data_IF_464679138626
#
_entry.id   IF_464679138626
#
_cell.length_a   1.000
_cell.length_b   1.000
_cell.length_c   1.000
_cell.angle_alpha   90.00
_cell.angle_beta   90.00
_cell.angle_gamma   90.00
#
_symmetry.space_group_name_H-M   'P 1'
#
loop_
_entity.id
_entity.type
_entity.pdbx_description
1 polymer ?
#
# COMPACT_ATOMS: atom_id res chain seq x y z
N UNK A 1 -18.22 -0.83 15.63
CA UNK A 1 -17.17 -0.01 16.22
C UNK A 1 -15.74 -0.30 15.83
N UNK A 2 -15.87 -1.56 15.73
CA UNK A 2 -14.21 -1.58 15.01
C UNK A 2 -13.51 -1.19 13.82
N UNK A 3 -14.77 -1.06 12.84
CA UNK A 3 -14.48 -0.30 11.32
C UNK A 3 -14.03 1.41 11.68
N UNK A 4 -14.53 2.00 12.53
CA UNK A 4 -14.36 4.04 13.02
C UNK A 4 -12.80 3.76 12.80
N UNK A 5 -12.23 3.43 13.89
CA UNK A 5 -10.36 4.06 13.53
C UNK A 5 -9.50 3.16 13.27
N UNK A 6 -10.19 2.36 12.10
CA UNK A 6 -9.30 1.75 10.77
C UNK A 6 -8.44 2.73 10.24
N UNK A 7 -7.12 2.71 9.61
CA UNK A 7 -6.43 3.09 8.94
C UNK A 7 -5.80 2.22 7.39
N UNK A 8 -5.33 2.88 6.85
CA UNK A 8 -4.83 2.10 5.78
C UNK A 8 -3.80 0.34 6.07
N UNK A 9 -4.06 0.36 7.64
CA UNK A 9 -3.33 -1.20 7.66
C UNK A 9 -4.05 -2.34 7.72
N UNK A 10 -5.63 -2.17 7.50
CA UNK A 10 -7.05 -2.67 6.98
C UNK A 10 -6.18 -4.12 6.04
N UNK A 11 -5.61 -4.13 5.27
CA UNK A 11 -5.18 -5.53 4.55
C UNK A 11 -4.55 -6.02 5.64
N UNK A 12 -3.85 -5.63 6.21
CA UNK A 12 -2.67 -6.46 7.09
C UNK A 12 -2.77 -7.04 8.35
N UNK A 13 -4.34 -6.62 8.47
CA UNK A 13 -5.25 -7.28 9.57
C UNK A 13 -5.81 -8.46 9.38
N UNK A 14 -6.99 -8.68 7.91
CA UNK A 14 -7.71 -9.06 7.42
C UNK A 14 -7.00 -10.09 6.87
N UNK A 15 -5.85 -10.04 5.78
CA UNK A 15 -5.64 -11.17 5.18
C UNK A 15 -4.82 -12.55 6.02
N UNK A 16 -3.76 -12.02 7.10
CA UNK A 16 -3.83 -13.33 7.96
C UNK A 16 -4.68 -13.91 8.53
N UNK A 17 -6.12 -12.81 9.05
CA UNK A 17 -7.35 -13.24 10.25
C UNK A 17 -7.98 -14.14 9.64
N UNK A 18 -9.22 -12.88 8.44
CA UNK A 18 -10.29 -13.70 7.86
C UNK A 18 -9.92 -14.10 6.71
N UNK A 19 -9.12 -13.62 5.77
CA UNK A 19 -9.24 -14.07 4.78
C UNK A 19 -8.18 -15.66 4.51
N UNK A 20 -7.39 -15.18 5.49
CA UNK A 20 -6.77 -16.73 5.50
C UNK A 20 -7.82 -18.04 6.46
N UNK A 21 -8.40 -17.77 7.34
CA UNK A 21 -9.60 -18.66 8.02
C UNK A 21 -10.74 -19.05 7.02
N UNK A 22 -11.08 -18.03 6.04
CA UNK A 22 -12.11 -18.55 5.02
C UNK A 22 -11.25 -19.39 4.13
N UNK A 23 -9.83 -19.17 3.76
CA UNK A 23 -9.18 -20.21 2.54
C UNK A 23 -8.68 -21.33 3.28
N UNK A 24 -8.64 -21.61 4.78
CA UNK A 24 -8.40 -22.94 5.84
C UNK A 24 -9.85 -23.43 5.29
N UNK A 25 -10.95 -23.65 6.20
CA UNK A 25 -12.13 -24.19 6.18
C UNK A 25 -13.27 -23.55 5.53
N UNK A 26 -13.19 -22.67 4.24
CA UNK A 26 -14.57 -22.29 3.79
C UNK A 26 -15.35 -21.40 5.02
N UNK A 27 -15.21 -20.41 5.89
CA UNK A 27 -15.77 -20.21 6.81
C UNK A 27 -16.69 -18.49 6.27
N UNK A 28 -17.99 -18.84 6.01
CA UNK A 28 -18.49 -17.86 5.28
C UNK A 28 -18.44 -16.33 6.10
N UNK A 29 -18.15 -16.65 7.31
CA UNK A 29 -18.77 -15.43 8.16
C UNK A 29 -16.82 -14.78 8.58
N UNK A 30 -16.04 -15.37 8.03
CA UNK A 30 -14.59 -14.57 8.00
C UNK A 30 -14.26 -14.23 6.12
N UNK A 31 -15.38 -14.84 5.02
CA UNK A 31 -15.39 -14.21 4.23
C UNK A 31 -15.79 -13.23 4.24
N UNK A 32 -17.03 -12.36 4.44
CA UNK A 32 -17.98 -11.82 5.02
C UNK A 32 -17.10 -10.90 5.60
N UNK A 33 -16.21 -10.94 6.68
CA UNK A 33 -15.45 -9.68 7.56
C UNK A 33 -14.50 -9.83 6.88
N UNK A 34 -14.09 -10.19 5.83
CA UNK A 34 -12.88 -9.71 4.79
C UNK A 34 -13.12 -9.07 3.60
N UNK A 35 -14.74 -9.48 3.02
CA UNK A 35 -14.79 -8.30 1.82
C UNK A 35 -15.50 -6.84 2.19
N UNK A 36 -15.61 -6.92 3.70
CA UNK A 36 -15.86 -6.02 4.31
C UNK A 36 -15.02 -4.94 4.65
N UNK A 37 -13.61 -5.27 4.94
CA UNK A 37 -13.18 -4.75 4.98
C UNK A 37 -12.20 -4.52 4.00
N UNK A 38 -12.33 -4.98 2.99
CA UNK A 38 -11.80 -4.49 1.57
C UNK A 38 -12.58 -3.24 0.97
N UNK A 39 -14.23 -2.86 1.57
CA UNK A 39 -14.56 -1.80 0.78
C UNK A 39 -13.92 -0.89 2.08
N UNK A 40 -14.01 -1.28 3.65
CA UNK A 40 -12.81 0.15 3.97
C UNK A 40 -11.88 0.35 3.49
N UNK A 41 -10.88 -0.47 2.88
CA UNK A 41 -9.83 -0.07 2.51
C UNK A 41 -10.14 0.86 0.98
N UNK A 42 -10.78 0.20 0.17
CA UNK A 42 -11.11 0.49 -0.97
C UNK A 42 -12.25 2.32 -0.90
N UNK A 43 -12.70 2.44 0.11
CA UNK A 43 -13.11 3.55 0.49
C UNK A 43 -12.39 4.69 1.15
N UNK A 44 -10.68 4.80 1.40
CA UNK A 44 -9.95 5.57 1.41
C UNK A 44 -9.44 6.10 0.36
N UNK A 45 -9.88 5.34 -0.97
CA UNK A 45 -8.76 5.74 -2.18
C UNK A 45 -9.25 7.20 -2.21
N UNK A 46 -8.22 8.17 -2.62
CA UNK A 46 -8.62 9.78 -3.49
C UNK A 46 -8.48 9.32 -4.71
N UNK A 47 -9.83 10.17 -5.36
CA UNK A 47 -9.78 9.67 -6.79
C UNK A 47 -9.23 10.99 -7.12
N UNK A 48 -8.75 11.70 -7.36
CA UNK A 48 -7.98 12.74 -7.61
C UNK A 48 -6.36 12.70 -7.89
N UNK A 49 -6.01 12.43 -6.87
CA UNK A 49 -4.18 11.33 -6.84
C UNK A 49 -4.18 10.35 -6.75
N UNK A 50 -5.42 9.24 -7.06
CA UNK A 50 -4.85 8.18 -7.72
C UNK A 50 -4.44 7.13 -6.30
N UNK A 51 -4.68 8.08 -4.96
CA UNK A 51 -4.10 6.76 -3.78
C UNK A 51 -4.82 6.47 -2.38
N UNK A 52 -4.57 5.46 -1.77
CA UNK A 52 -5.43 5.51 -0.56
C UNK A 52 -4.62 6.25 0.69
N UNK A 53 -5.81 7.20 0.84
CA UNK A 53 -5.35 7.54 2.48
C UNK A 53 -4.41 6.88 3.32
N UNK A 54 -3.55 7.49 3.70
CA UNK A 54 -2.92 6.58 5.44
C UNK A 54 -3.95 6.54 6.55
N UNK A 55 -3.94 7.92 6.87
CA UNK A 55 -4.42 8.06 8.67
C UNK A 55 -5.96 8.72 8.04
N UNK A 56 -6.81 8.60 9.32
CA UNK A 56 -7.84 9.36 9.63
C UNK A 56 -7.80 10.68 10.11
N UNK A 57 -8.39 12.08 10.12
CA UNK A 57 -8.80 13.00 10.19
C UNK A 57 -8.54 13.38 11.81
N UNK A 58 -7.29 14.36 12.06
CA UNK A 58 -7.02 14.25 13.31
C UNK A 58 -5.82 13.27 13.77
N UNK A 59 -5.24 12.52 13.29
CA UNK A 59 -3.97 11.99 13.35
C UNK A 59 -2.64 12.61 13.18
N UNK A 60 -2.59 13.32 11.72
CA UNK A 60 -1.92 14.04 11.55
C UNK A 60 -2.60 15.17 10.54
N UNK A 61 -1.45 16.08 10.79
CA UNK A 61 -2.09 17.72 10.15
C UNK A 61 -1.83 16.81 8.51
N UNK A 62 -3.15 17.86 7.99
CA UNK A 62 -3.62 17.31 6.57
C UNK A 62 -3.43 16.15 5.88
N UNK A 63 -4.01 14.97 6.93
CA UNK A 63 -4.02 13.27 6.86
C UNK A 63 -4.57 13.01 5.65
N UNK A 64 -5.50 13.92 5.19
CA UNK A 64 -6.41 13.52 3.73
C UNK A 64 -5.62 13.23 2.74
N UNK A 65 -4.72 14.57 2.46
CA UNK A 65 -2.88 14.24 1.76
C UNK A 65 -2.43 13.46 1.35
N UNK A 66 -2.14 12.55 2.93
CA UNK A 66 -1.16 11.99 2.86
C UNK A 66 -1.28 10.12 2.52
N UNK A 67 -0.19 10.21 1.66
CA UNK A 67 -0.12 8.21 1.17
C UNK A 67 1.44 7.84 2.24
N UNK A 68 1.29 6.26 2.22
CA UNK A 68 2.32 5.89 2.65
C UNK A 68 2.61 4.77 2.10
N UNK A 69 4.29 4.27 2.11
CA UNK A 69 4.96 3.13 1.70
C UNK A 69 4.08 1.92 1.95
N UNK A 70 4.05 2.02 2.94
CA UNK A 70 3.14 0.50 4.28
C UNK A 70 1.85 0.01 3.23
N UNK A 71 1.30 1.40 2.66
CA UNK A 71 -0.02 0.65 2.26
C UNK A 71 -0.22 -0.44 0.76
N UNK A 72 1.29 -0.55 0.48
CA UNK A 72 1.42 -1.16 -0.90
C UNK A 72 0.92 -2.85 -0.39
N UNK A 73 1.30 -3.14 0.86
CA UNK A 73 1.25 -4.31 1.69
C UNK A 73 -0.05 -4.36 1.85
N UNK A 74 -1.22 -3.79 1.61
CA UNK A 74 -2.64 -3.81 2.26
C UNK A 74 -3.26 -4.31 1.04
N UNK A 75 -2.34 -3.88 -0.28
CA UNK A 75 -3.47 -3.97 -1.92
C UNK A 75 -3.83 -5.45 -2.12
N UNK A 76 -2.89 -6.20 -0.98
CA UNK A 76 -3.37 -8.27 -1.02
C UNK A 76 -4.70 -8.16 -1.05
N UNK A 77 -5.23 -7.54 -0.32
CA UNK A 77 -7.01 -7.63 0.56
C UNK A 77 -7.77 -6.88 -0.66
N UNK A 78 -7.24 -6.38 -1.90
CA UNK A 78 -8.25 -5.38 -2.63
C UNK A 78 -8.31 -6.60 -4.00
N UNK A 79 -6.89 -7.19 -4.40
CA UNK A 79 -7.00 -8.29 -5.08
C UNK A 79 -7.45 -9.29 -4.91
N UNK A 80 -7.44 -9.60 -3.65
CA UNK A 80 -8.33 -10.90 -3.48
C UNK A 80 -9.74 -10.93 -3.50
N UNK A 81 -9.98 -9.49 -3.12
CA UNK A 81 -11.93 -9.26 -3.11
C UNK A 81 -12.26 -9.26 -4.45
N UNK A 82 -11.07 -8.57 -5.13
CA UNK A 82 -11.62 -8.67 -6.44
C UNK A 82 -11.93 -10.16 -7.02
N UNK A 83 -11.08 -10.70 -6.94
CA UNK A 83 -11.40 -11.97 -7.35
C UNK A 83 -12.54 -13.05 -6.68
N UNK A 84 -12.77 -12.31 -5.46
CA UNK A 84 -13.57 -13.06 -4.72
C UNK A 84 -15.12 -13.33 -5.24
N UNK A 85 -15.23 -11.66 -5.78
CA UNK A 85 -16.68 -11.67 -5.74
C UNK A 85 -16.63 -11.44 -7.02
N UNK A 86 -15.32 -11.37 -8.40
CA UNK A 86 -15.52 -11.18 -9.45
C UNK A 86 -16.42 -9.33 -10.06
N UNK A 87 -15.71 -8.65 -8.71
CA UNK A 87 -15.74 -6.76 -8.83
C UNK A 87 -13.98 -6.52 -9.29
N UNK A 88 -13.88 -6.19 -10.65
CA UNK A 88 -12.78 -5.51 -10.80
C UNK A 88 -12.36 -3.70 -10.20
N UNK A 89 -13.54 -3.49 -9.59
CA UNK A 89 -13.40 -2.06 -8.87
C UNK A 89 -12.65 -2.41 -7.68
N UNK A 90 -12.08 -3.40 -7.06
CA UNK A 90 -10.94 -3.44 -6.04
C UNK A 90 -9.64 -3.60 -6.68
N UNK A 91 -9.44 -4.46 -8.18
CA UNK A 91 -8.30 -4.40 -8.53
C UNK A 91 -7.62 -3.12 -9.29
N UNK A 92 -8.36 -2.39 -10.00
CA UNK A 92 -8.54 -1.00 -10.40
C UNK A 92 -7.84 0.27 -9.33
N UNK A 93 -8.51 0.23 -8.11
CA UNK A 93 -8.42 0.79 -7.07
C UNK A 93 -6.83 0.40 -6.86
N UNK A 94 -6.45 -0.77 -6.59
CA UNK A 94 -5.52 -1.54 -6.11
C UNK A 94 -4.10 -0.94 -7.00
N UNK A 95 -4.18 -1.26 -8.28
CA UNK A 95 -3.63 -1.10 -8.94
C UNK A 95 -2.81 0.56 -9.87
N UNK A 96 -4.35 1.58 -9.59
CA UNK A 96 -4.48 2.92 -9.30
C UNK A 96 -2.86 3.73 -8.35
N UNK A 97 -3.68 3.07 -7.37
CA UNK A 97 -2.33 3.43 -5.95
C UNK A 97 -1.07 3.08 -6.33
N UNK A 98 -0.83 1.91 -6.70
CA UNK A 98 0.38 1.27 -6.91
C UNK A 98 1.41 1.83 -7.86
N UNK A 99 0.24 2.47 -8.97
CA UNK A 99 0.92 3.34 -10.08
C UNK A 99 1.65 4.30 -9.36
N UNK A 100 0.58 5.15 -8.67
CA UNK A 100 1.45 6.27 -7.75
C UNK A 100 2.56 6.04 -7.04
N UNK A 101 2.24 5.15 -6.35
CA UNK A 101 3.22 4.83 -5.66
C UNK A 101 4.32 4.45 -6.37
N UNK A 102 4.44 3.93 -7.75
CA UNK A 102 5.56 3.61 -8.18
C UNK A 102 6.20 4.90 -8.54
N UNK A 103 5.49 6.21 -9.25
CA UNK A 103 5.80 7.17 -9.66
C UNK A 103 6.21 8.20 -8.62
N UNK A 104 5.57 8.54 -7.65
CA UNK A 104 5.99 9.43 -6.73
C UNK A 104 6.86 9.02 -5.26
N UNK A 105 7.06 7.84 -4.92
CA UNK A 105 7.42 7.24 -3.79
C UNK A 105 8.89 7.09 -4.41
N UNK A 106 9.15 6.12 -5.57
CA UNK A 106 10.10 5.67 -5.79
C UNK A 106 11.74 6.68 -6.62
N UNK A 107 12.37 6.91 -6.07
CA UNK A 107 13.57 7.13 -6.65
C UNK A 107 14.59 7.11 -7.45
N UNK A 108 14.98 7.70 -8.05
CA UNK A 108 15.91 7.62 -9.41
C UNK A 108 16.98 6.40 -9.17
N UNK A 109 17.67 6.98 -7.45
CA UNK A 109 18.64 5.59 -7.08
C UNK A 109 18.06 3.98 -6.85
N UNK A 110 16.60 3.91 -7.30
CA UNK A 110 15.81 3.20 -6.54
C UNK A 110 15.56 2.87 -5.31
N UNK A 111 16.08 3.97 -4.05
CA UNK A 111 15.35 3.83 -3.00
C UNK A 111 13.47 4.66 -2.79
N UNK A 112 13.08 4.53 -1.68
CA UNK A 112 11.70 4.83 -1.69
C UNK A 112 11.20 5.88 -0.55
N UNK A 113 10.68 6.88 -0.68
CA UNK A 113 9.90 7.61 0.09
C UNK A 113 8.87 6.95 1.03
N UNK A 114 9.62 7.28 2.62
CA UNK A 114 8.11 6.79 3.46
C UNK A 114 6.86 7.45 3.23
N UNK A 115 6.54 8.55 3.58
CA UNK A 115 5.12 9.25 3.07
C UNK A 115 5.68 10.33 2.03
N UNK A 116 4.56 10.37 1.44
CA UNK A 116 4.38 11.68 -0.14
C UNK A 116 3.20 12.29 0.41
N UNK A 117 3.19 13.49 0.59
CA UNK A 117 1.77 14.56 0.73
C UNK A 117 1.38 14.78 -0.58
N UNK A 118 0.14 14.74 -0.82
CA UNK A 118 -0.41 15.21 -2.17
C UNK A 118 -1.79 16.13 -1.49
N UNK A 119 -2.08 17.48 -2.81
CA UNK A 119 -3.33 18.03 -2.30
C UNK A 119 -4.22 16.88 -3.01
N UNK A 120 -5.37 17.05 -1.57
CA UNK A 120 -6.68 16.13 -1.48
C UNK A 120 -7.82 16.35 -2.92
N UNK A 121 -7.95 17.45 -2.95
CA UNK A 121 -8.49 17.86 -4.30
C UNK A 121 -8.01 18.01 -5.68
N UNK A 122 -6.93 18.47 -5.69
CA UNK A 122 -6.05 18.22 -7.24
C UNK A 122 -5.16 17.24 -7.58
N UNK A 123 -4.97 16.56 -6.27
CA UNK A 123 -4.29 15.13 -6.58
C UNK A 123 -2.93 15.42 -6.92
N UNK A 124 -1.99 16.71 -6.93
CA UNK A 124 -0.45 17.27 -6.75
C UNK A 124 0.00 16.88 -6.16
N UNK A 125 1.27 16.02 -5.81
CA UNK A 125 2.10 16.07 -5.64
C UNK A 125 2.81 17.58 -4.91
N UNK A 126 2.84 17.24 -3.34
CA UNK A 126 3.19 18.45 -2.64
C UNK A 126 4.62 18.38 -1.78
N UNK A 127 5.18 17.47 -1.74
CA UNK A 127 6.59 17.17 -1.21
C UNK A 127 6.49 15.63 -0.64
N UNK A 128 8.13 14.89 0.37
CA UNK A 128 7.60 14.15 1.32
C UNK A 128 7.95 14.63 2.44
N UNK A 129 7.07 13.79 3.73
CA UNK A 129 7.01 13.86 4.31
C UNK A 129 7.78 12.98 5.55
N UNK A 130 8.39 13.81 6.90
CA UNK A 130 8.89 12.43 7.46
C UNK A 130 8.18 11.13 8.10
N UNK A 131 8.39 10.45 8.50
CA UNK A 131 8.16 9.65 9.09
C UNK A 131 8.77 8.46 10.46
N UNK A 132 8.96 7.32 9.83
CA UNK A 132 9.41 6.25 11.02
C UNK A 132 10.99 6.20 10.49
N UNK A 133 11.69 7.26 9.51
CA UNK A 133 12.90 6.89 8.91
C UNK A 133 13.70 7.79 9.71
N UNK A 134 14.95 8.25 9.32
CA UNK A 134 15.77 9.54 10.24
C UNK A 134 15.17 10.91 9.81
N UNK A 135 15.23 11.07 8.51
CA UNK A 135 14.50 12.26 7.85
C UNK A 135 13.43 12.19 7.01
N UNK A 136 13.12 12.84 6.25
CA UNK A 136 12.18 12.53 4.81
C UNK A 136 12.99 12.08 3.43
N UNK A 137 14.02 12.72 3.75
CA UNK A 137 15.11 12.00 2.52
C UNK A 137 15.70 11.14 2.87
N UNK A 138 15.73 10.37 3.70
CA UNK A 138 16.69 9.34 4.25
C UNK A 138 15.66 8.20 3.63
N UNK A 139 16.44 6.24 4.11
CA UNK A 139 15.91 5.30 3.39
C UNK A 139 15.84 4.71 5.02
N UNK A 140 15.03 4.17 4.69
CA UNK A 140 13.87 3.66 5.74
C UNK A 140 13.97 1.91 5.49
N UNK A 141 14.47 1.04 6.00
CA UNK A 141 14.88 -0.42 5.71
C UNK A 141 13.56 -0.79 5.80
N UNK A 142 12.66 -0.98 6.53
CA UNK A 142 11.39 -1.46 6.38
C UNK A 142 10.12 -0.90 5.53
N UNK A 143 10.91 0.52 4.70
CA UNK A 143 10.28 0.94 3.55
C UNK A 143 10.25 0.70 2.63
N UNK A 144 11.68 0.47 2.20
CA UNK A 144 12.33 -0.53 0.82
C UNK A 144 11.57 -2.08 0.89
N UNK A 145 11.66 -2.96 2.15
CA UNK A 145 11.17 -3.77 2.31
C UNK A 145 9.53 -4.09 1.79
N UNK A 146 9.15 -2.86 2.09
CA UNK A 146 7.55 -3.23 1.88
C UNK A 146 7.62 -2.75 0.02
N UNK A 147 7.89 -1.60 -0.61
CA UNK A 147 8.40 -1.50 -1.58
C UNK A 147 8.52 -2.84 -2.44
N UNK A 148 9.59 -3.77 -2.07
CA UNK A 148 10.08 -4.55 -2.85
C UNK A 148 8.55 -5.87 -2.78
N UNK A 149 7.97 -6.17 -1.65
CA UNK A 149 7.01 -6.94 -1.69
C UNK A 149 5.95 -6.58 -2.35
N UNK A 150 5.66 -5.11 -2.07
CA UNK A 150 4.39 -4.84 -2.90
C UNK A 150 4.40 -4.61 -4.42
N UNK A 151 5.33 -4.27 -4.37
CA UNK A 151 5.58 -4.00 -6.56
C UNK A 151 5.62 -5.59 -6.92
N UNK A 152 6.41 -7.06 -6.05
CA UNK A 152 6.37 -8.09 -6.57
C UNK A 152 4.86 -8.79 -6.59
N UNK A 153 4.30 -8.25 -6.03
CA UNK A 153 2.83 -8.55 -5.33
C UNK A 153 2.17 -7.87 -6.72
N UNK A 154 1.92 -7.02 -6.58
CA UNK A 154 1.24 -6.12 -7.69
C UNK A 154 1.88 -6.83 -9.08
N UNK A 155 2.63 -6.91 -9.77
CA UNK A 155 2.97 -7.80 -10.30
C UNK A 155 2.32 -8.98 -10.73
N UNK A 156 2.65 -9.82 -9.71
CA UNK A 156 1.95 -11.27 -9.76
C UNK A 156 0.19 -11.14 -9.94
N UNK A 157 -0.43 -10.43 -9.84
CA UNK A 157 -1.49 -9.87 -9.04
C UNK A 157 -1.87 -9.66 -10.89
N UNK A 158 -1.33 -8.67 -11.66
CA UNK A 158 -1.69 -7.87 -12.88
C UNK A 158 -1.33 -8.36 -14.18
N UNK A 159 0.35 -9.14 -14.18
CA UNK A 159 1.29 -9.27 -14.80
C UNK A 159 1.88 -8.18 -15.27
N UNK A 160 1.75 -7.14 -14.79
CA UNK A 160 2.52 -5.84 -15.15
C UNK A 160 3.97 -5.30 -14.75
N UNK A 161 5.42 -6.03 -15.66
CA UNK A 161 6.49 -5.68 -15.47
C UNK A 161 6.97 -4.62 -14.94
N UNK A 162 6.43 -3.05 -15.25
CA UNK A 162 6.83 -2.84 -14.94
C UNK A 162 7.15 -2.23 -13.66
N UNK A 163 6.09 -2.70 -12.75
CA UNK A 163 6.26 -3.25 -11.07
C UNK A 163 7.31 -3.79 -10.75
N UNK A 164 7.54 -5.29 -11.61
CA UNK A 164 8.72 -6.13 -10.59
C UNK A 164 10.20 -5.67 -11.36
N UNK A 165 9.89 -4.78 -12.08
CA UNK A 165 11.33 -3.68 -12.78
C UNK A 165 11.46 -2.83 -11.21
N UNK A 166 10.32 -2.42 -10.77
CA UNK A 166 10.89 -1.45 -9.76
C UNK A 166 10.93 -2.30 -8.25
N UNK A 167 10.82 -3.41 -7.83
CA UNK A 167 10.90 -4.37 -6.92
C UNK A 167 12.36 -4.80 -7.02
N UNK A 168 12.45 -4.78 -8.56
CA UNK A 168 14.25 -4.95 -8.67
C UNK A 168 15.20 -4.20 -8.11
N UNK A 169 15.36 -3.53 -8.75
CA UNK A 169 15.78 -1.90 -8.67
C UNK A 169 15.86 -1.42 -7.22
N UNK A 170 14.82 -1.72 -6.35
CA UNK A 170 14.71 -1.07 -4.94
C UNK A 170 15.19 -2.60 -4.41
N UNK A 171 15.27 -3.42 -4.63
CA UNK A 171 15.87 -5.07 -4.50
C UNK A 171 17.55 -4.80 -4.22
N UNK A 172 17.76 -4.63 -5.67
CA UNK A 172 19.47 -4.51 -5.88
C UNK A 172 20.10 -3.03 -5.40
N UNK A 173 19.54 -2.11 -4.95
CA UNK A 173 19.93 -0.76 -4.21
C UNK A 173 20.03 -1.08 -2.35
N UNK A 174 19.15 -2.09 -2.03
CA UNK A 174 19.22 -3.15 -1.01
C UNK A 174 20.28 -3.49 -0.43
N UNK A 175 20.04 -4.70 -1.03
CA UNK A 175 21.32 -5.45 -1.23
C UNK A 175 22.99 -5.11 -1.09
N UNK A 176 23.19 -4.00 -2.08
CA UNK A 176 24.07 -3.40 -2.31
C UNK A 176 24.58 -2.55 -0.77
N UNK A 177 23.69 -2.22 0.02
CA UNK A 177 23.61 -1.38 1.20
C UNK A 177 23.78 -2.25 2.19
N UNK A 178 23.40 -3.51 2.58
CA UNK A 178 23.57 -4.33 4.05
C UNK A 178 24.64 -3.86 4.28
N UNK A 179 24.73 -3.95 5.63
CA UNK A 179 26.13 -4.23 6.63
C UNK A 179 26.75 -5.68 6.32
N UNK A 180 28.10 -5.32 6.14
CA UNK A 180 28.93 -6.63 6.05
C UNK A 180 28.77 -8.14 6.89
N UNK A 181 28.22 -7.70 8.02
CA UNK A 181 27.97 -8.58 9.13
C UNK A 181 26.48 -9.08 9.18
N UNK A 182 25.27 -8.73 7.97
CA UNK A 182 23.79 -9.29 7.92
C UNK A 182 22.70 -8.15 9.02
#
# INVERSE_FOLDING_TARGET
EAFVDLHHDVGFMWMPTAVAHYRCDGNEQARVRGLKAANLLAGRFNLAGHFLRAWNDGEWEDSQGLAIIDCLMNLSLLYWASREINDPRFCQIALAHAETVLENFVREDGTVCHIVRFDPVTGKRLGVVGGQGKAPDSVWARGQSWAIYGFALTCRETGERKFLDAAKKTADWYMDHLPENG
#
